data_IF_281417884537
#
_entry.id   IF_281417884537
#
_cell.length_a   1.000
_cell.length_b   1.000
_cell.length_c   1.000
_cell.angle_alpha   90.00
_cell.angle_beta   90.00
_cell.angle_gamma   90.00
#
_symmetry.space_group_name_H-M   'P 1'
#
loop_
_entity.id
_entity.type
_entity.pdbx_description
1 polymer ?
#
# COMPACT_ATOMS: atom_id res chain seq x y z
N UNK A 1 21.60 15.02 57.30
CA UNK A 1 23.28 15.75 57.31
C UNK A 1 23.41 14.21 56.73
N UNK A 2 24.33 14.25 55.27
CA UNK A 2 25.59 12.61 55.37
C UNK A 2 24.75 11.67 55.30
N UNK A 3 25.18 10.63 54.42
CA UNK A 3 26.61 10.70 53.64
C UNK A 3 26.81 9.07 52.68
N UNK A 4 26.35 8.62 51.72
CA UNK A 4 26.56 7.55 50.81
C UNK A 4 25.79 7.48 49.56
N UNK A 5 26.79 7.51 48.67
CA UNK A 5 28.16 6.55 48.27
C UNK A 5 28.12 5.92 47.29
N UNK A 6 29.16 6.87 46.38
CA UNK A 6 29.52 6.25 44.91
C UNK A 6 30.47 5.41 44.52
N UNK A 7 30.35 4.04 44.13
CA UNK A 7 31.16 3.07 43.56
C UNK A 7 31.63 4.25 42.33
N UNK A 8 33.36 4.14 41.93
CA UNK A 8 33.80 4.47 40.55
C UNK A 8 34.56 3.72 39.54
N UNK A 9 34.63 4.45 38.65
CA UNK A 9 35.04 3.90 37.09
C UNK A 9 36.48 3.23 37.34
N UNK A 10 36.88 2.25 36.65
CA UNK A 10 37.68 1.26 35.89
C UNK A 10 37.17 0.19 34.75
N UNK A 11 37.22 0.57 33.55
CA UNK A 11 38.85 0.33 33.22
C UNK A 11 38.88 -1.16 33.32
N UNK A 12 39.77 -2.19 32.06
CA UNK A 12 40.46 -1.98 31.03
C UNK A 12 40.19 -2.85 29.66
N UNK A 13 40.72 -2.16 28.85
CA UNK A 13 40.66 -2.64 27.51
C UNK A 13 40.73 -4.63 26.99
N UNK A 14 40.07 -5.07 26.45
CA UNK A 14 41.07 -5.99 25.39
C UNK A 14 40.61 -6.45 24.29
N UNK A 15 41.05 -6.01 23.41
CA UNK A 15 40.52 -6.24 21.62
C UNK A 15 41.22 -6.88 21.30
N UNK A 16 40.53 -8.14 20.69
CA UNK A 16 41.20 -9.22 19.80
C UNK A 16 40.17 -9.66 18.67
N UNK A 17 40.37 -8.82 17.73
CA UNK A 17 40.38 -9.40 16.12
C UNK A 17 40.25 -10.79 15.89
N UNK A 18 39.12 -10.92 15.16
CA UNK A 18 38.21 -11.74 14.34
C UNK A 18 38.33 -11.75 12.89
N UNK A 19 39.62 -12.16 12.08
CA UNK A 19 39.51 -11.65 10.90
C UNK A 19 39.10 -12.89 10.11
N UNK A 20 37.92 -13.76 10.08
CA UNK A 20 37.66 -14.64 9.55
C UNK A 20 37.45 -14.29 7.79
N UNK A 21 38.55 -14.54 7.18
CA UNK A 21 39.13 -14.35 5.71
C UNK A 21 38.98 -15.74 4.75
N UNK A 22 37.56 -15.87 4.02
CA UNK A 22 37.28 -16.92 3.48
C UNK A 22 37.68 -16.87 1.89
N UNK A 23 38.94 -16.60 1.71
CA UNK A 23 39.20 -16.63 -0.14
C UNK A 23 39.09 -17.76 -0.70
N UNK A 24 38.15 -17.86 -1.09
CA UNK A 24 37.75 -19.35 -2.28
C UNK A 24 38.26 -18.62 -3.44
N UNK A 25 38.86 -19.81 -4.45
CA UNK A 25 39.31 -19.38 -5.54
C UNK A 25 37.69 -19.29 -6.78
N UNK A 26 38.14 -17.85 -7.52
CA UNK A 26 37.43 -16.93 -8.52
C UNK A 26 37.12 -17.98 -9.51
N UNK A 27 36.20 -18.89 -9.51
CA UNK A 27 36.14 -19.59 -11.13
C UNK A 27 35.89 -19.19 -12.16
N UNK A 28 36.67 -18.90 -12.98
CA UNK A 28 37.00 -18.48 -14.53
C UNK A 28 35.66 -17.55 -14.79
N UNK A 29 35.00 -16.86 -15.32
CA UNK A 29 34.08 -15.87 -15.47
C UNK A 29 33.92 -16.19 -16.88
N UNK A 30 33.34 -16.92 -17.96
CA UNK A 30 32.88 -17.23 -19.41
C UNK A 30 32.44 -15.75 -19.49
N UNK A 31 32.80 -15.77 -21.62
CA UNK A 31 32.20 -14.58 -21.75
C UNK A 31 30.78 -14.37 -21.56
N UNK A 32 30.43 -13.13 -21.42
CA UNK A 32 29.22 -12.60 -21.29
C UNK A 32 28.70 -12.37 -22.89
N UNK A 33 27.34 -13.03 -23.07
CA UNK A 33 26.82 -12.99 -24.34
C UNK A 33 26.40 -11.82 -24.46
N UNK A 34 26.19 -11.15 -25.81
CA UNK A 34 26.26 -9.39 -26.12
C UNK A 34 25.07 -9.14 -26.08
N UNK A 35 24.65 -7.83 -25.31
CA UNK A 35 23.95 -7.36 -24.84
C UNK A 35 22.67 -7.31 -26.30
N UNK A 36 21.74 -7.82 -26.84
CA UNK A 36 20.62 -7.85 -27.69
C UNK A 36 19.94 -6.10 -27.07
N UNK A 37 20.74 -5.49 -28.69
CA UNK A 37 19.89 -3.89 -29.14
C UNK A 37 18.03 -4.04 -28.65
N UNK A 38 17.72 -3.15 -28.05
CA UNK A 38 16.15 -3.21 -28.25
C UNK A 38 15.57 -2.59 -29.71
N UNK A 39 14.49 -3.16 -30.14
CA UNK A 39 13.99 -2.01 -31.30
C UNK A 39 13.67 -0.61 -31.00
N UNK A 40 13.95 -0.10 -31.71
CA UNK A 40 13.69 1.56 -31.54
C UNK A 40 12.34 1.70 -31.74
N UNK A 41 11.07 1.82 -30.95
CA UNK A 41 10.42 2.30 -30.22
C UNK A 41 10.41 3.81 -31.06
N UNK A 42 9.58 3.80 -32.40
CA UNK A 42 9.06 4.78 -32.94
C UNK A 42 8.03 5.89 -31.72
N UNK A 43 8.51 6.68 -31.39
CA UNK A 43 7.42 7.81 -30.48
C UNK A 43 6.41 8.06 -30.99
N UNK A 44 5.44 7.54 -30.97
CA UNK A 44 3.78 8.06 -31.42
C UNK A 44 3.99 9.78 -31.10
N UNK A 45 4.02 11.01 -31.85
CA UNK A 45 3.60 12.17 -32.08
C UNK A 45 2.20 12.99 -31.14
N UNK A 46 2.00 12.28 -29.78
CA UNK A 46 0.56 12.76 -29.38
C UNK A 46 0.92 14.11 -29.20
N UNK A 47 -0.65 14.66 -30.22
CA UNK A 47 -0.96 16.01 -30.46
C UNK A 47 -1.76 16.16 -28.70
N UNK A 48 -0.92 16.92 -28.08
CA UNK A 48 -1.49 17.86 -26.95
C UNK A 48 -2.01 18.63 -27.39
N UNK A 49 -3.45 19.16 -26.89
CA UNK A 49 -4.26 19.61 -27.40
C UNK A 49 -3.53 21.22 -26.36
N UNK A 50 -3.45 22.21 -27.13
CA UNK A 50 -2.98 23.50 -26.33
C UNK A 50 -3.92 23.97 -25.99
N UNK A 51 -3.96 24.71 -24.41
CA UNK A 51 -4.40 25.11 -23.46
C UNK A 51 -5.25 25.88 -23.68
N UNK A 52 -6.34 26.11 -23.83
CA UNK A 52 -7.16 27.35 -23.73
C UNK A 52 -6.91 28.37 -22.99
N UNK A 53 -7.10 29.70 -23.43
CA UNK A 53 -7.74 30.83 -22.21
C UNK A 53 -8.35 31.01 -21.71
N UNK A 54 -8.63 30.16 -20.05
CA UNK A 54 -9.93 30.52 -19.58
C UNK A 54 -10.04 32.40 -19.85
N UNK A 55 -11.67 32.12 -19.57
CA UNK A 55 -12.22 33.54 -19.94
C UNK A 55 -12.60 34.48 -18.23
N UNK A 56 -12.51 35.22 -18.43
CA UNK A 56 -12.38 36.17 -17.17
C UNK A 56 -13.76 35.48 -16.39
N UNK A 57 -14.24 35.40 -15.18
CA UNK A 57 -15.73 35.38 -14.16
C UNK A 57 -16.10 36.76 -13.88
N UNK A 58 -17.36 36.31 -14.67
CA UNK A 58 -19.11 37.42 -14.97
C UNK A 58 -19.42 37.67 -13.85
N UNK A 59 -19.31 38.10 -13.11
CA UNK A 59 -20.26 38.80 -12.23
C UNK A 59 -21.87 38.19 -12.51
N UNK A 60 -22.69 37.31 -11.72
CA UNK A 60 -23.98 37.28 -11.82
C UNK A 60 -24.98 37.50 -10.67
N UNK A 61 -25.64 38.94 -10.69
CA UNK A 61 -26.27 39.04 -9.95
C UNK A 61 -27.65 38.42 -8.90
N UNK A 62 -27.69 39.07 -7.93
CA UNK A 62 -29.04 38.51 -7.16
C UNK A 62 -29.92 38.58 -7.63
N UNK A 63 -30.86 37.70 -7.57
CA UNK A 63 -32.70 37.20 -7.58
C UNK A 63 -33.53 36.16 -6.93
N UNK A 64 -33.59 36.54 -5.50
CA UNK A 64 -34.81 36.64 -5.01
C UNK A 64 -35.18 34.90 -4.49
N UNK A 65 -35.26 34.82 -3.18
CA UNK A 65 -36.32 33.63 -2.77
C UNK A 65 -37.44 33.51 -3.21
N UNK A 66 -38.59 32.68 -3.27
CA UNK A 66 -39.45 31.69 -2.71
C UNK A 66 -39.74 30.50 -3.14
N UNK A 67 -40.66 29.93 -2.00
CA UNK A 67 -40.33 28.69 -1.10
C UNK A 67 -41.03 27.26 -1.75
N UNK A 68 -40.94 26.44 -0.61
CA UNK A 68 -41.76 24.74 -1.03
C UNK A 68 -42.97 24.76 -0.84
N UNK A 69 -43.64 23.98 -1.74
CA UNK A 69 -44.10 22.62 -0.70
C UNK A 69 -44.32 21.26 -1.36
N UNK A 70 -43.56 20.33 0.15
CA UNK A 70 -43.61 18.55 -0.48
C UNK A 70 -45.57 18.72 -0.10
N UNK A 71 -46.18 17.25 -1.08
CA UNK A 71 -46.09 15.64 0.19
C UNK A 71 -45.82 14.87 0.28
N UNK A 72 -45.22 13.67 0.38
CA UNK A 72 -45.65 12.26 0.98
C UNK A 72 -46.08 11.29 -0.06
N UNK A 73 -46.28 10.34 0.11
CA UNK A 73 -45.75 8.88 -0.48
C UNK A 73 -47.09 8.11 -0.86
N UNK A 74 -46.85 6.94 -1.21
CA UNK A 74 -47.91 5.76 -1.19
C UNK A 74 -47.01 4.07 -2.11
N UNK A 75 -47.16 3.33 -0.91
CA UNK A 75 -47.19 1.83 -1.82
C UNK A 75 -48.40 0.89 -2.27
N UNK A 76 -47.88 0.21 -2.93
CA UNK A 76 -48.50 -1.16 -3.53
C UNK A 76 -47.51 -2.24 -4.17
N UNK A 77 -47.75 -3.27 -4.30
CA UNK A 77 -48.63 -4.47 -3.21
C UNK A 77 -48.29 -5.85 -3.80
N UNK A 78 -47.52 -6.68 -2.83
CA UNK A 78 -47.99 -8.22 -3.50
C UNK A 78 -48.73 -8.93 -3.55
N UNK A 79 -48.76 -9.71 -4.07
CA UNK A 79 -49.74 -11.59 -3.73
C UNK A 79 -48.88 -12.02 -4.43
N UNK A 80 -47.76 -13.31 -4.12
CA UNK A 80 -48.43 -14.36 -3.41
C UNK A 80 -48.60 -15.44 -4.45
N UNK A 81 -48.22 -16.43 -4.83
CA UNK A 81 -49.19 -18.23 -4.96
C UNK A 81 -47.78 -19.06 -4.49
N UNK A 82 -48.64 -19.45 -3.48
CA UNK A 82 -47.79 -21.29 -3.00
C UNK A 82 -48.22 -21.86 -3.87
N UNK A 83 -47.40 -22.87 -4.21
CA UNK A 83 -48.11 -24.28 -4.00
C UNK A 83 -46.68 -25.10 -3.89
N UNK A 84 -46.68 -26.43 -3.24
CA UNK A 84 -45.44 -27.18 -3.09
C UNK A 84 -45.23 -28.61 -4.07
N UNK A 85 -44.78 -29.54 -3.56
CA UNK A 85 -44.20 -30.36 -4.68
C UNK A 85 -44.51 -32.36 -4.48
N UNK A 86 -44.23 -32.74 -4.99
CA UNK A 86 -42.78 -33.51 -5.83
C UNK A 86 -42.98 -33.71 -6.61
N UNK A 87 -42.73 -35.49 -7.37
CA UNK A 87 -41.81 -36.56 -6.94
C UNK A 87 -40.19 -36.51 -7.26
N UNK A 88 -39.38 -37.25 -6.75
CA UNK A 88 -38.06 -37.88 -7.59
C UNK A 88 -38.35 -39.63 -8.03
N UNK A 89 -37.73 -39.75 -8.74
CA UNK A 89 -36.62 -40.50 -8.93
C UNK A 89 -35.32 -39.58 -9.74
N UNK A 90 -34.05 -40.07 -9.66
CA UNK A 90 -32.89 -40.86 -9.57
C UNK A 90 -32.03 -40.87 -9.39
N UNK A 91 -31.32 -42.13 -8.42
CA UNK A 91 -29.78 -42.33 -8.34
C UNK A 91 -28.94 -41.85 -9.65
N UNK A 92 -27.97 -41.08 -9.75
CA UNK A 92 -26.47 -41.44 -10.14
C UNK A 92 -25.40 -40.20 -9.34
N UNK A 93 -24.95 -41.45 -8.48
CA UNK A 93 -23.68 -40.89 -8.17
C UNK A 93 -22.81 -40.08 -9.07
N UNK A 94 -22.37 -38.67 -9.36
CA UNK A 94 -21.31 -38.53 -9.87
C UNK A 94 -19.94 -38.76 -9.30
N UNK A 95 -19.19 -39.62 -9.52
CA UNK A 95 -17.58 -39.67 -9.35
C UNK A 95 -16.93 -38.53 -9.71
N UNK A 96 -16.79 -38.34 -8.04
CA UNK A 96 -15.55 -37.07 -8.28
C UNK A 96 -14.38 -36.62 -8.68
N UNK A 97 -14.20 -36.94 -9.94
CA UNK A 97 -13.40 -36.98 -10.85
C UNK A 97 -12.31 -35.67 -9.86
N UNK A 98 -10.93 -36.05 -9.74
CA UNK A 98 -10.13 -34.88 -9.12
C UNK A 98 -9.80 -33.93 -10.29
N UNK A 99 -10.09 -33.01 -10.54
CA UNK A 99 -9.92 -31.78 -11.91
C UNK A 99 -8.59 -31.12 -11.06
N UNK A 100 -7.25 -31.86 -11.59
CA UNK A 100 -6.22 -30.93 -11.28
C UNK A 100 -5.97 -29.34 -11.66
N UNK A 101 -6.69 -28.27 -11.10
CA UNK A 101 -7.21 -27.24 -11.13
C UNK A 101 -7.10 -26.24 -10.15
N UNK A 102 -6.43 -26.75 -8.75
CA UNK A 102 -6.14 -26.07 -8.10
C UNK A 102 -5.44 -24.79 -7.99
N UNK A 103 -6.24 -23.69 -8.42
CA UNK A 103 -6.09 -22.13 -8.13
C UNK A 103 -4.64 -21.91 -7.07
N UNK A 104 -3.90 -21.84 -7.46
CA UNK A 104 -2.41 -21.57 -6.87
C UNK A 104 -2.26 -20.80 -5.52
N UNK A 105 -3.32 -19.44 -5.54
CA UNK A 105 -3.57 -18.63 -4.11
C UNK A 105 -5.26 -19.37 -3.87
N UNK A 106 -4.71 -19.59 -2.72
CA UNK A 106 -6.19 -19.83 -1.72
C UNK A 106 -6.45 -18.68 -1.22
N UNK A 107 -7.74 -18.27 -1.16
CA UNK A 107 -8.31 -17.28 -0.94
C UNK A 107 -8.15 -16.53 0.73
N UNK A 108 -7.72 -15.62 0.65
CA UNK A 108 -7.37 -15.05 2.35
C UNK A 108 -8.65 -15.03 3.01
N UNK A 109 -8.45 -15.69 4.43
CA UNK A 109 -9.51 -15.70 5.53
C UNK A 109 -9.89 -14.02 6.29
N UNK A 110 -10.83 -13.87 6.65
CA UNK A 110 -11.38 -12.76 6.69
C UNK A 110 -10.74 -12.21 8.12
N UNK A 111 -10.17 -13.34 8.93
CA UNK A 111 -9.07 -13.15 10.16
C UNK A 111 -7.69 -12.70 9.78
N UNK A 112 -7.50 -13.29 8.73
CA UNK A 112 -6.11 -12.82 7.75
C UNK A 112 -6.05 -11.20 7.09
N UNK A 113 -6.94 -11.06 6.45
CA UNK A 113 -7.48 -9.74 6.32
C UNK A 113 -7.84 -8.11 6.67
N UNK A 114 -8.27 -9.01 8.23
CA UNK A 114 -8.33 -7.98 9.70
C UNK A 114 -6.74 -7.83 10.01
N UNK A 115 -6.15 -8.87 10.51
CA UNK A 115 -5.03 -9.08 10.42
C UNK A 115 -3.72 -8.26 9.83
N UNK A 116 -4.05 -8.33 8.30
CA UNK A 116 -3.25 -7.43 7.66
C UNK A 116 -3.58 -6.16 7.12
N UNK A 117 -4.41 -5.83 7.16
CA UNK A 117 -5.51 -4.41 7.71
C UNK A 117 -4.72 -3.59 8.85
N UNK A 118 -4.71 -4.55 10.24
CA UNK A 118 -4.03 -3.93 11.37
C UNK A 118 -2.41 -3.59 11.49
N UNK A 119 -1.83 -4.52 10.66
CA UNK A 119 -0.46 -4.15 10.13
C UNK A 119 -0.34 -3.14 9.50
N UNK A 120 -0.83 -3.19 8.07
CA UNK A 120 -1.03 -2.31 7.44
C UNK A 120 -1.03 -0.80 8.23
N UNK A 121 -2.30 -0.52 8.73
CA UNK A 121 -2.24 0.75 9.72
C UNK A 121 -1.33 0.88 10.49
N UNK A 122 -0.82 -0.07 11.16
CA UNK A 122 0.75 0.25 12.01
C UNK A 122 1.94 0.54 11.17
N UNK A 123 1.93 0.32 9.88
CA UNK A 123 3.08 0.69 9.13
C UNK A 123 2.90 2.47 8.87
N UNK A 124 1.73 2.56 8.36
CA UNK A 124 1.59 4.09 8.37
C UNK A 124 2.03 4.46 9.21
N UNK A 125 1.13 4.30 9.95
CA UNK A 125 1.29 5.18 11.66
C UNK A 125 2.82 5.52 11.96
N UNK A 126 3.43 4.13 11.94
CA UNK A 126 5.32 4.50 12.16
C UNK A 126 5.78 4.99 11.47
N UNK A 127 5.63 5.36 9.92
CA UNK A 127 5.49 5.91 8.99
C UNK A 127 5.54 7.78 9.03
N UNK A 128 4.53 7.99 9.11
CA UNK A 128 3.86 9.53 9.94
C UNK A 128 4.46 9.70 11.39
N UNK A 129 4.74 9.02 12.16
CA UNK A 129 5.51 9.62 13.17
C UNK A 129 6.75 9.55 13.38
N UNK A 130 7.64 8.94 12.24
CA UNK A 130 8.92 9.42 11.73
C UNK A 130 8.83 10.52 11.38
N UNK A 131 8.23 11.16 10.32
CA UNK A 131 7.88 12.16 9.65
C UNK A 131 8.03 13.23 10.33
N UNK A 132 7.26 13.13 11.29
CA UNK A 132 6.46 14.25 12.39
C UNK A 132 7.83 14.31 13.73
N UNK A 133 8.68 13.59 13.54
CA UNK A 133 9.70 13.74 14.70
C UNK A 133 10.92 14.08 13.63
N UNK A 134 11.06 14.44 12.52
CA UNK A 134 11.98 15.17 11.73
C UNK A 134 12.26 16.26 12.07
N UNK A 135 13.23 16.69 13.09
CA UNK A 135 13.05 18.41 14.11
C UNK A 135 14.39 18.95 13.03
N UNK A 136 15.37 18.44 11.92
CA UNK A 136 16.70 18.71 11.40
C UNK A 136 16.08 19.22 9.96
N UNK A 137 16.46 20.24 9.51
CA UNK A 137 16.57 20.55 8.39
C UNK A 137 17.09 19.70 7.03
N UNK A 138 16.02 19.29 6.42
CA UNK A 138 16.29 18.28 5.13
C UNK A 138 16.96 19.05 3.81
N UNK A 139 17.30 18.42 3.15
CA UNK A 139 18.57 18.73 1.73
C UNK A 139 17.11 18.81 0.87
N UNK A 140 17.62 18.97 -0.30
CA UNK A 140 16.53 18.46 -1.29
C UNK A 140 15.90 17.17 -1.68
N UNK A 141 16.96 16.03 -1.66
CA UNK A 141 17.00 14.78 -2.20
C UNK A 141 16.10 14.20 -0.64
N UNK A 142 16.54 14.71 0.35
CA UNK A 142 15.89 14.07 1.67
C UNK A 142 13.86 15.14 1.65
N UNK A 143 13.67 15.83 0.95
CA UNK A 143 12.63 16.64 1.04
C UNK A 143 11.86 15.57 -0.38
N UNK A 144 12.43 15.70 -1.32
CA UNK A 144 11.52 14.76 -2.35
C UNK A 144 11.51 12.99 -1.74
N UNK A 145 12.34 12.73 -0.73
CA UNK A 145 12.18 11.04 -0.29
C UNK A 145 10.88 11.47 0.84
N UNK A 146 10.70 12.64 1.46
CA UNK A 146 9.64 12.49 2.12
C UNK A 146 8.30 13.27 1.31
N UNK A 147 8.45 13.54 0.12
CA UNK A 147 7.24 13.40 -0.78
C UNK A 147 6.93 12.00 -1.47
N UNK A 148 7.73 11.01 -1.58
CA UNK A 148 7.72 10.13 -1.76
C UNK A 148 7.12 8.94 -0.92
N UNK A 149 7.25 9.35 0.33
CA UNK A 149 7.32 8.72 1.38
C UNK A 149 5.26 9.10 1.68
N UNK A 150 5.09 10.19 1.81
CA UNK A 150 3.76 10.84 1.74
C UNK A 150 2.88 10.22 0.62
N UNK A 151 3.64 10.17 -0.63
CA UNK A 151 2.67 9.68 -1.74
C UNK A 151 2.39 7.91 -1.24
N UNK A 152 3.65 6.81 -0.83
CA UNK A 152 3.56 5.75 -0.55
C UNK A 152 2.12 6.10 0.56
N UNK A 153 1.85 6.39 1.52
CA UNK A 153 1.19 6.35 3.03
C UNK A 153 -0.22 6.76 2.15
N UNK A 154 -0.36 7.58 1.00
CA UNK A 154 -2.05 8.12 0.13
C UNK A 154 -2.11 6.94 -0.46
N UNK A 155 -1.36 6.28 -1.40
CA UNK A 155 -1.62 4.95 -1.72
C UNK A 155 -2.29 3.93 -1.01
N UNK A 156 -1.20 3.78 0.05
CA UNK A 156 -1.61 2.52 0.63
C UNK A 156 -2.65 2.60 1.31
N UNK A 157 -3.47 3.61 2.27
CA UNK A 157 -4.81 4.42 2.28
C UNK A 157 -5.33 4.09 1.53
N UNK A 158 -5.22 4.30 0.11
CA UNK A 158 -6.56 4.19 -0.81
C UNK A 158 -6.78 2.25 -1.21
N UNK A 159 -5.42 1.84 -1.33
CA UNK A 159 -5.69 0.37 -1.52
C UNK A 159 -6.10 -0.42 -0.60
N UNK A 160 -5.53 0.06 0.90
CA UNK A 160 -6.66 -0.40 1.96
C UNK A 160 -8.29 -0.32 1.76
N UNK A 161 -8.81 0.91 1.07
CA UNK A 161 -9.96 1.28 0.57
C UNK A 161 -10.50 0.45 -0.28
N UNK A 162 -9.82 0.12 -1.66
CA UNK A 162 -10.52 -0.36 -2.76
C UNK A 162 -10.18 -2.19 -2.01
N UNK A 163 -9.78 -2.59 -1.11
CA UNK A 163 -9.69 -3.92 -0.34
C UNK A 163 -8.72 -4.64 -1.19
N UNK A 164 -7.83 -3.76 -1.68
CA UNK A 164 -5.84 -4.74 -2.34
C UNK A 164 -5.00 -4.95 -0.83
N UNK A 165 -5.28 -5.41 -0.18
CA UNK A 165 -4.72 -5.70 1.31
C UNK A 165 -2.82 -5.61 1.25
N UNK A 166 -2.53 -6.54 -0.32
CA UNK A 166 -1.27 -6.73 -0.29
C UNK A 166 -0.89 -5.77 -1.04
N UNK A 167 -1.15 -4.63 -1.78
CA UNK A 167 -0.78 -3.56 -2.55
C UNK A 167 -0.30 -2.48 -1.16
N UNK A 168 -1.79 -2.50 -0.13
CA UNK A 168 -1.00 -1.60 0.76
C UNK A 168 -0.38 -1.99 1.81
N UNK A 169 -0.51 -2.91 2.79
CA UNK A 169 0.85 -3.54 2.97
C UNK A 169 2.26 -2.96 2.36
N UNK A 170 2.31 -3.59 1.07
CA UNK A 170 3.75 -3.16 0.51
C UNK A 170 4.48 -1.87 0.26
N UNK A 171 2.81 -0.80 0.31
CA UNK A 171 3.03 0.50 -0.22
C UNK A 171 3.85 0.72 1.30
N UNK A 172 2.74 0.97 2.36
CA UNK A 172 3.13 1.29 3.80
C UNK A 172 4.56 0.27 4.48
N UNK A 173 4.91 -0.86 3.73
CA UNK A 173 5.60 -0.96 4.43
C UNK A 173 6.75 -0.15 3.95
N UNK A 174 6.90 0.10 2.26
CA UNK A 174 7.93 1.13 1.52
C UNK A 174 7.92 2.13 2.47
N UNK A 175 6.54 2.70 3.25
CA UNK A 175 6.84 4.22 3.24
C UNK A 175 7.23 3.89 4.75
N UNK A 176 7.46 3.02 5.78
CA UNK A 176 7.89 2.99 7.13
C UNK A 176 9.01 2.83 6.60
N UNK A 177 10.06 1.88 5.57
CA UNK A 177 11.76 1.82 5.45
C UNK A 177 12.05 3.03 5.10
N UNK A 178 11.59 4.33 4.06
CA UNK A 178 12.20 5.07 3.97
C UNK A 178 12.41 6.42 4.49
N UNK A 179 10.97 6.57 5.79
CA UNK A 179 11.31 6.91 6.86
C UNK A 179 11.69 6.55 8.16
N UNK A 180 12.03 5.61 8.21
CA UNK A 180 13.21 4.89 9.02
C UNK A 180 14.73 5.39 8.66
N UNK A 181 14.55 5.37 7.04
CA UNK A 181 16.18 5.27 6.59
C UNK A 181 16.23 7.69 6.81
N UNK A 182 15.66 8.20 6.73
CA UNK A 182 15.00 9.89 7.11
C UNK A 182 15.79 10.17 8.73
N UNK A 183 15.20 9.21 9.39
CA UNK A 183 15.69 9.34 10.94
C UNK A 183 17.14 9.06 11.23
N UNK A 184 17.73 8.32 10.36
CA UNK A 184 18.95 8.24 10.80
C UNK A 184 20.29 9.03 10.36
N UNK A 185 19.64 9.68 9.12
CA UNK A 185 20.49 10.98 8.03
C UNK A 185 20.58 12.33 9.38
#
# INVERSE_FOLDING_TARGET
MMKVGKPALAAVVALVLFATGCEGPFKKKKPAPQPSIPPTIQKPKVDIPQPQPTPPPQPKADATIQPTPQPKPTPKRRPTKKVVPPPSPTETTPEPKPTPDASINAPMTNQQADRQRQQTSSLIGAAENNLSNIHRSLNVDEQNMVAQIRNYISQSRKAMTDGDLERAYNLANKANLLSSELMKD
#
